data_IF_340648765294
#
_entry.id   IF_340648765294
#
_cell.length_a   1.000
_cell.length_b   1.000
_cell.length_c   1.000
_cell.angle_alpha   90.00
_cell.angle_beta   90.00
_cell.angle_gamma   90.00
#
_symmetry.space_group_name_H-M   'P 1'
#
loop_
_entity.id
_entity.type
_entity.pdbx_description
1 polymer ?
#
# COMPACT_ATOMS: atom_id res chain seq x y z
N UNK A 1 -49.82 -2.53 -10.02
CA UNK A 1 -48.34 -1.81 -10.60
C UNK A 1 -48.18 -0.25 -9.78
N UNK A 2 -49.26 0.45 -9.86
CA UNK A 2 -48.98 1.95 -9.03
C UNK A 2 -48.05 2.31 -7.78
N UNK A 3 -48.71 1.33 -6.88
CA UNK A 3 -48.41 2.00 -5.67
C UNK A 3 -46.53 2.08 -5.46
N UNK A 4 -46.18 1.17 -6.21
CA UNK A 4 -44.45 0.69 -5.95
C UNK A 4 -43.80 1.56 -6.10
N UNK A 5 -44.05 2.29 -7.39
CA UNK A 5 -43.49 3.13 -8.18
C UNK A 5 -43.67 4.52 -7.71
N UNK A 6 -45.04 5.05 -6.83
CA UNK A 6 -44.80 5.54 -5.95
C UNK A 6 -44.32 5.70 -4.88
N UNK A 7 -44.01 5.00 -4.26
CA UNK A 7 -42.98 4.66 -3.31
C UNK A 7 -41.76 4.52 -3.21
N UNK A 8 -41.09 4.18 -4.61
CA UNK A 8 -39.97 4.58 -5.16
C UNK A 8 -39.63 5.82 -5.26
N UNK A 9 -40.39 6.35 -6.42
CA UNK A 9 -40.11 8.12 -6.67
C UNK A 9 -40.04 8.85 -5.48
N UNK A 10 -41.18 8.80 -4.27
CA UNK A 10 -40.56 9.11 -2.89
C UNK A 10 -39.64 8.99 -2.35
N UNK A 11 -39.36 7.66 -2.39
CA UNK A 11 -38.11 7.67 -1.68
C UNK A 11 -36.75 7.88 -2.14
N UNK A 12 -36.85 7.83 -3.26
CA UNK A 12 -35.65 8.22 -4.48
C UNK A 12 -35.41 9.78 -4.59
N UNK A 13 -36.80 10.91 -4.90
CA UNK A 13 -36.84 12.40 -4.26
C UNK A 13 -36.21 12.58 -2.83
N UNK A 14 -36.58 11.70 -1.73
CA UNK A 14 -36.50 11.85 -0.52
C UNK A 14 -34.58 11.66 -0.13
N UNK A 15 -34.40 10.72 -0.67
CA UNK A 15 -32.91 10.16 -0.57
C UNK A 15 -31.83 11.48 -1.30
N UNK A 16 -32.59 12.03 -2.75
CA UNK A 16 -31.65 12.94 -3.31
C UNK A 16 -32.02 14.27 -2.59
N UNK A 17 -32.65 14.31 -1.71
CA UNK A 17 -32.83 15.90 -0.59
C UNK A 17 -31.61 15.97 0.36
N UNK A 18 -31.53 14.82 0.47
CA UNK A 18 -30.81 15.13 1.57
C UNK A 18 -29.11 14.74 1.39
N UNK A 19 -28.56 16.23 1.99
CA UNK A 19 -27.62 16.26 1.26
C UNK A 19 -26.41 15.52 1.97
N UNK A 20 -26.44 14.64 3.67
CA UNK A 20 -25.61 13.78 3.77
C UNK A 20 -25.15 12.50 3.04
N UNK A 21 -26.54 12.35 2.33
CA UNK A 21 -26.87 11.51 1.63
C UNK A 21 -25.74 11.17 0.28
N UNK A 22 -26.44 12.68 -0.28
CA UNK A 22 -25.50 12.26 -1.97
C UNK A 22 -24.17 12.78 -1.56
N UNK A 23 -23.71 13.75 -0.49
CA UNK A 23 -22.55 13.71 -0.21
C UNK A 23 -21.46 12.57 0.12
N UNK A 24 -22.34 11.62 1.11
CA UNK A 24 -21.43 10.50 1.36
C UNK A 24 -21.58 9.41 -0.36
N UNK A 25 -22.88 9.35 -0.84
CA UNK A 25 -22.71 8.77 -2.53
C UNK A 25 -21.78 9.34 -3.17
N UNK A 26 -21.88 10.25 -3.38
CA UNK A 26 -21.30 11.28 -4.55
C UNK A 26 -20.03 12.12 -4.50
N UNK A 27 -20.61 12.62 -3.01
CA UNK A 27 -19.26 13.94 -2.70
C UNK A 27 -17.89 12.89 -2.71
N UNK A 28 -18.10 12.24 -1.82
CA UNK A 28 -16.73 11.35 -1.11
C UNK A 28 -15.95 10.95 -2.65
N UNK A 29 -16.39 9.50 -3.18
CA UNK A 29 -15.71 9.41 -5.25
C UNK A 29 -15.61 10.40 -5.39
N UNK A 30 -16.35 11.72 -5.78
CA UNK A 30 -15.52 12.41 -6.20
C UNK A 30 -14.27 13.09 -5.98
N UNK A 31 -14.12 13.44 -4.83
CA UNK A 31 -13.54 14.20 -3.72
C UNK A 31 -12.44 13.44 -4.08
N UNK A 32 -12.62 12.05 -3.99
CA UNK A 32 -11.39 11.21 -3.51
C UNK A 32 -11.08 11.02 -5.17
N UNK A 33 -11.74 10.69 -6.26
CA UNK A 33 -11.08 11.26 -7.42
C UNK A 33 -10.41 12.26 -7.83
N UNK A 34 -10.93 13.56 -7.49
CA UNK A 34 -10.54 14.88 -7.76
C UNK A 34 -9.18 14.73 -7.11
N UNK A 35 -8.66 14.63 -6.03
CA UNK A 35 -8.06 14.50 -5.40
C UNK A 35 -6.69 13.67 -5.70
N UNK A 36 -7.17 12.21 -5.99
CA UNK A 36 -6.20 11.29 -6.45
C UNK A 36 -5.67 11.50 -8.12
N UNK A 37 -6.49 12.42 -8.73
CA UNK A 37 -6.10 13.08 -10.34
C UNK A 37 -5.19 14.59 -10.09
N UNK A 38 -5.53 15.43 -8.89
CA UNK A 38 -4.70 16.16 -8.47
C UNK A 38 -3.45 16.06 -7.84
N UNK A 39 -3.31 15.33 -7.32
CA UNK A 39 -2.24 15.15 -6.13
C UNK A 39 -0.78 14.75 -6.65
N UNK A 40 -1.12 13.82 -8.08
CA UNK A 40 0.07 13.44 -9.00
C UNK A 40 0.78 14.58 -9.54
N UNK A 41 -0.26 15.49 -9.99
CA UNK A 41 0.11 17.21 -10.40
C UNK A 41 1.23 17.63 -9.87
N UNK A 42 0.09 17.96 -8.66
CA UNK A 42 1.37 18.86 -7.39
C UNK A 42 2.63 18.09 -7.10
N UNK A 43 2.34 16.82 -7.01
CA UNK A 43 3.41 16.30 -5.97
C UNK A 43 4.11 14.88 -6.81
N UNK A 44 4.09 14.97 -7.91
CA UNK A 44 4.25 13.79 -9.15
C UNK A 44 5.88 13.24 -9.35
N UNK A 45 6.45 14.29 -9.05
CA UNK A 45 8.01 14.16 -8.84
C UNK A 45 8.38 13.80 -7.81
N UNK A 46 7.22 13.06 -6.63
CA UNK A 46 7.94 12.51 -5.29
C UNK A 46 7.23 11.05 -4.96
N UNK A 47 6.58 10.31 -6.25
CA UNK A 47 5.70 8.91 -6.11
C UNK A 47 6.02 8.35 -7.03
N UNK A 48 6.55 7.01 -6.49
CA UNK A 48 6.44 5.63 -7.52
C UNK A 48 5.90 5.76 -8.36
N UNK A 49 6.30 5.25 -9.79
CA UNK A 49 5.63 5.54 -11.05
C UNK A 49 4.91 3.74 -10.92
N UNK A 50 3.77 3.14 -10.45
CA UNK A 50 3.32 2.17 -10.91
C UNK A 50 3.02 2.01 -11.97
N UNK A 51 4.37 1.35 -12.67
CA UNK A 51 3.79 0.57 -14.39
C UNK A 51 3.07 -0.92 -14.11
N UNK A 52 1.49 -0.88 -14.39
CA UNK A 52 1.26 -2.49 -14.37
C UNK A 52 1.93 -3.62 -14.70
N UNK A 53 3.04 -3.95 -15.14
CA UNK A 53 3.61 -4.42 -15.97
C UNK A 53 5.19 -4.81 -15.09
N UNK A 54 5.37 -3.72 -14.44
CA UNK A 54 6.72 -3.97 -13.25
C UNK A 54 6.56 -5.22 -12.24
N UNK A 55 7.81 -5.62 -12.03
CA UNK A 55 7.62 -6.78 -10.94
C UNK A 55 7.35 -5.36 -9.67
N UNK A 56 6.53 -6.60 -8.38
CA UNK A 56 6.20 -5.35 -7.14
C UNK A 56 7.36 -5.15 -6.55
N UNK A 57 7.80 -3.88 -6.79
CA UNK A 57 8.92 -3.13 -6.44
C UNK A 57 8.68 -2.72 -4.75
N UNK A 58 9.44 -3.19 -4.12
CA UNK A 58 9.00 -2.45 -2.87
C UNK A 58 10.54 -1.79 -2.49
N UNK A 59 9.79 -0.25 -2.95
CA UNK A 59 10.83 0.85 -2.16
C UNK A 59 10.51 1.32 -0.53
N UNK A 60 11.68 0.42 -0.56
CA UNK A 60 12.11 0.60 0.94
C UNK A 60 13.18 2.41 0.93
N UNK A 61 12.22 2.84 1.56
CA UNK A 61 12.86 4.71 1.76
C UNK A 61 14.33 4.56 2.25
N UNK A 62 14.96 4.72 1.47
CA UNK A 62 16.35 5.25 1.61
C UNK A 62 16.89 5.69 2.68
N UNK A 63 15.71 6.46 3.71
CA UNK A 63 16.08 6.52 4.69
C UNK A 63 15.91 5.71 5.97
N UNK A 64 15.62 4.67 5.40
CA UNK A 64 15.42 3.08 6.60
C UNK A 64 16.65 2.15 6.37
N UNK A 65 17.01 2.18 4.90
CA UNK A 65 18.64 1.79 4.44
C UNK A 65 19.54 2.36 5.23
N UNK A 66 19.56 3.62 5.51
CA UNK A 66 21.04 4.40 6.53
C UNK A 66 21.32 3.90 7.39
N UNK A 67 20.50 3.40 8.17
CA UNK A 67 20.76 2.85 9.41
C UNK A 67 21.36 1.25 9.87
N UNK A 68 21.11 0.76 8.20
CA UNK A 68 21.38 -0.58 8.49
C UNK A 68 22.02 -1.41 7.06
N UNK A 69 23.39 -0.50 7.53
CA UNK A 69 24.19 -1.64 6.01
C UNK A 69 23.88 -2.98 5.98
N UNK A 70 23.66 -4.21 6.57
CA UNK A 70 23.90 -5.32 6.57
C UNK A 70 22.52 -5.88 7.66
N UNK A 71 21.28 -6.05 6.58
CA UNK A 71 20.49 -6.81 7.69
C UNK A 71 20.39 -8.65 7.12
N UNK A 72 19.33 -9.08 8.09
CA UNK A 72 19.08 -10.90 8.24
C UNK A 72 17.87 -10.58 7.86
N UNK A 73 17.07 -11.75 7.36
CA UNK A 73 15.62 -12.35 6.84
C UNK A 73 15.61 -14.13 6.86
N UNK A 74 14.38 -14.05 7.59
CA UNK A 74 13.61 -14.87 7.48
C UNK A 74 12.66 -15.40 6.77
N UNK A 75 12.54 -16.08 5.89
CA UNK A 75 11.66 -16.60 5.07
C UNK A 75 10.59 -17.94 5.07
N UNK A 76 9.33 -17.29 6.31
CA UNK A 76 8.01 -18.52 6.38
C UNK A 76 7.72 -18.24 5.45
N UNK A 77 7.26 -17.89 3.70
CA UNK A 77 6.53 -18.01 3.26
C UNK A 77 7.17 -18.93 2.21
N UNK A 78 7.69 -19.00 2.09
CA UNK A 78 8.64 -19.84 0.68
C UNK A 78 8.83 -18.69 -0.60
N UNK A 79 8.32 -17.80 -0.22
CA UNK A 79 8.48 -16.96 -1.77
C UNK A 79 9.57 -16.17 -1.81
N UNK A 80 10.69 -15.86 -1.01
CA UNK A 80 11.58 -15.21 -0.94
C UNK A 80 13.19 -15.77 -0.59
N UNK A 81 13.02 -17.23 -1.41
CA UNK A 81 14.02 -17.92 -1.24
C UNK A 81 15.43 -17.80 -2.06
N UNK A 82 14.96 -16.50 -2.90
CA UNK A 82 16.43 -15.37 -3.01
C UNK A 82 16.37 -14.14 -2.88
N UNK A 83 17.27 -13.38 -2.34
CA UNK A 83 17.29 -11.99 -2.19
C UNK A 83 17.51 -10.98 -3.54
N UNK A 84 17.71 -11.82 -4.56
CA UNK A 84 18.17 -11.21 -5.89
C UNK A 84 19.07 -10.15 -5.89
N UNK A 85 19.00 -8.79 -6.30
CA UNK A 85 19.33 -7.64 -6.46
C UNK A 85 19.74 -7.20 -4.60
N UNK A 86 19.50 -7.82 -3.80
CA UNK A 86 19.37 -7.23 -2.18
C UNK A 86 20.43 -8.19 -1.72
N UNK A 87 20.98 -9.22 -2.25
CA UNK A 87 22.07 -10.09 -1.58
C UNK A 87 23.17 -9.55 -1.00
N UNK A 88 23.23 -7.99 -1.28
CA UNK A 88 24.34 -7.48 -0.79
C UNK A 88 23.97 -6.77 0.39
N UNK A 89 22.84 -6.32 0.40
CA UNK A 89 22.17 -5.79 2.26
C UNK A 89 21.26 -6.66 2.66
N UNK A 90 20.84 -8.15 2.80
CA UNK A 90 20.14 -8.92 3.20
C UNK A 90 20.61 -10.09 2.89
N UNK A 91 21.15 -11.05 4.03
CA UNK A 91 21.26 -12.52 4.29
C UNK A 91 20.06 -13.56 4.56
N UNK A 92 20.09 -14.20 4.16
CA UNK A 92 18.66 -15.53 4.30
C UNK A 92 19.23 -16.37 5.01
N UNK A 93 18.67 -16.28 6.66
CA UNK A 93 18.92 -17.45 6.85
C UNK A 93 17.20 -18.42 6.98
N UNK A 94 17.77 -19.56 7.72
CA UNK A 94 16.70 -21.02 7.91
C UNK A 94 16.22 -21.07 8.85
N UNK A 95 16.28 -19.94 9.98
CA UNK A 95 15.34 -19.73 11.28
C UNK A 95 15.30 -18.37 11.85
N UNK A 96 14.79 -18.41 12.74
CA UNK A 96 14.90 -17.43 13.65
C UNK A 96 16.23 -17.09 15.06
N UNK A 97 16.35 -18.87 14.80
CA UNK A 97 17.57 -18.74 15.77
C UNK A 97 19.19 -18.37 15.12
N UNK A 98 19.26 -18.93 13.75
CA UNK A 98 20.52 -18.77 13.92
C UNK A 98 20.49 -16.96 12.81
N UNK A 99 19.17 -16.39 12.53
CA UNK A 99 19.29 -14.89 12.61
C UNK A 99 19.50 -14.08 13.52
N UNK A 100 18.93 -14.80 15.17
CA UNK A 100 19.37 -14.23 15.95
C UNK A 100 20.77 -14.35 16.12
N UNK A 101 21.48 -15.61 16.16
CA UNK A 101 23.42 -15.55 16.78
C UNK A 101 23.75 -15.14 15.48
N UNK A 102 23.57 -14.70 14.51
CA UNK A 102 24.08 -13.80 13.52
C UNK A 102 24.32 -12.13 14.25
N UNK A 103 22.96 -11.39 14.12
CA UNK A 103 22.94 -10.15 15.22
C UNK A 103 23.71 -10.36 16.25
N UNK A 104 23.65 -11.25 17.46
CA UNK A 104 24.30 -10.83 18.69
C UNK A 104 26.03 -11.18 18.12
N UNK A 105 26.33 -11.48 17.21
CA UNK A 105 27.67 -11.76 17.09
C UNK A 105 27.53 -10.47 16.21
N UNK A 106 27.42 -9.87 15.76
CA UNK A 106 27.66 -8.20 15.02
C UNK A 106 27.74 -8.25 13.32
N UNK A 107 27.25 -9.52 12.80
CA UNK A 107 27.08 -9.76 11.31
C UNK A 107 26.11 -9.37 10.45
N UNK A 108 25.34 -8.73 11.55
CA UNK A 108 23.93 -8.72 10.90
C UNK A 108 23.46 -7.22 11.89
N UNK A 109 23.05 -5.90 11.20
CA UNK A 109 22.37 -4.93 12.20
C UNK A 109 21.48 -5.08 12.51
N UNK A 110 21.11 -3.95 13.89
CA UNK A 110 19.73 -3.96 14.63
C UNK A 110 18.95 -3.16 14.05
#
# INVERSE_FOLDING_TARGET
>A
MMRLWKVFNYELKRNLRRKGYLFATFGIPVLAFVLGSIFPLLFGNAGPQNNPNEPFNVNIPSEFLRVVEHAGYVDETGLFTDPGELRTLFSRYDDEAAAQAALSAGEIDT
#
